data_IF_463582396914
#
_entry.id   IF_463582396914
#
_cell.length_a   1.000
_cell.length_b   1.000
_cell.length_c   1.000
_cell.angle_alpha   90.00
_cell.angle_beta   90.00
_cell.angle_gamma   90.00
#
_symmetry.space_group_name_H-M   'P 1'
#
loop_
_entity.id
_entity.type
_entity.pdbx_description
1 polymer ?
#
# COMPACT_ATOMS: atom_id res chain seq x y z
N UNK A 1 -21.86 27.62 11.34
CA UNK A 1 -21.89 26.19 10.60
C UNK A 1 -20.34 26.58 9.95
N UNK A 2 -19.08 25.44 10.23
CA UNK A 2 -18.06 25.83 9.76
C UNK A 2 -18.22 26.16 8.48
N UNK A 3 -17.64 26.73 7.83
CA UNK A 3 -17.84 27.31 6.07
C UNK A 3 -16.96 26.01 5.39
N UNK A 4 -18.05 25.98 4.32
CA UNK A 4 -17.86 24.54 3.48
C UNK A 4 -16.12 24.74 3.02
N UNK A 5 -15.15 24.27 2.88
CA UNK A 5 -14.08 24.46 2.00
C UNK A 5 -14.28 23.32 1.37
N UNK A 6 -14.01 23.65 -0.15
CA UNK A 6 -14.12 22.73 -1.03
C UNK A 6 -12.62 21.71 -1.01
N UNK A 7 -12.97 20.11 -1.26
CA UNK A 7 -11.55 19.41 -0.75
C UNK A 7 -11.01 19.95 -2.01
N UNK A 8 -9.14 19.69 -1.38
CA UNK A 8 -8.25 19.67 -2.25
C UNK A 8 -7.52 18.73 -2.45
N UNK A 9 -7.56 18.36 -3.91
CA UNK A 9 -7.06 17.28 -4.91
C UNK A 9 -5.97 17.17 -5.89
N UNK A 10 -4.57 16.47 -5.17
CA UNK A 10 -3.44 16.63 -6.30
C UNK A 10 -3.49 14.89 -7.26
N UNK A 11 -3.96 15.79 -8.34
CA UNK A 11 -3.78 14.39 -9.13
C UNK A 11 -2.49 14.10 -9.93
N UNK A 12 -1.80 13.08 -10.12
CA UNK A 12 -0.75 12.45 -10.14
C UNK A 12 -1.00 11.71 -11.68
N UNK A 13 -0.36 11.69 -12.51
CA UNK A 13 0.02 11.03 -14.08
C UNK A 13 1.49 10.78 -14.60
N UNK A 14 1.02 9.95 -14.37
CA UNK A 14 2.84 9.31 -15.06
C UNK A 14 3.11 8.46 -16.48
N UNK A 15 3.70 8.76 -16.78
CA UNK A 15 3.87 7.54 -18.28
C UNK A 15 5.31 6.93 -18.55
N UNK A 16 5.38 6.10 -17.99
CA UNK A 16 6.62 5.08 -17.57
C UNK A 16 7.02 4.09 -18.60
N UNK A 17 7.88 4.31 -19.49
CA UNK A 17 8.59 3.13 -20.45
C UNK A 17 9.39 2.22 -19.40
N UNK A 18 8.69 0.59 -19.49
CA UNK A 18 9.40 -0.42 -18.81
C UNK A 18 9.57 -1.45 -19.77
N UNK A 19 10.70 -1.72 -19.58
CA UNK A 19 11.14 -2.89 -20.52
C UNK A 19 10.92 -4.12 -20.23
N UNK A 20 11.12 -5.45 -20.63
CA UNK A 20 10.75 -6.99 -20.36
C UNK A 20 10.77 -6.92 -19.10
N UNK A 21 9.87 -7.45 -18.34
CA UNK A 21 9.71 -7.40 -16.62
C UNK A 21 8.41 -8.33 -16.49
N UNK A 22 8.31 -8.77 -15.40
CA UNK A 22 7.52 -8.98 -14.34
C UNK A 22 7.16 -8.48 -13.02
N UNK A 23 7.00 -7.35 -13.10
CA UNK A 23 6.45 -6.39 -11.92
C UNK A 23 5.80 -6.65 -11.22
N UNK A 24 4.24 -7.69 -11.62
CA UNK A 24 3.04 -7.99 -10.90
C UNK A 24 3.22 -8.93 -11.46
N UNK A 25 2.22 -10.39 -10.70
CA UNK A 25 2.06 -11.78 -11.30
C UNK A 25 0.87 -11.89 -10.77
N UNK A 26 0.70 -13.34 -11.60
CA UNK A 26 -0.79 -13.72 -10.95
C UNK A 26 -0.81 -14.88 -10.29
N UNK A 27 -1.51 -16.18 -10.05
CA UNK A 27 -1.36 -17.05 -9.52
C UNK A 27 -0.74 -17.59 -9.96
N UNK A 28 -1.17 -18.20 -11.18
CA UNK A 28 0.02 -18.97 -12.11
C UNK A 28 1.01 -18.41 -12.51
N UNK A 29 2.00 -17.26 -12.23
CA UNK A 29 2.95 -16.90 -11.91
C UNK A 29 3.54 -15.73 -13.30
N UNK A 30 2.24 -15.58 -13.78
CA UNK A 30 2.16 -14.88 -15.40
C UNK A 30 1.69 -13.49 -14.61
N UNK A 31 2.39 -12.38 -16.03
CA UNK A 31 1.97 -11.25 -15.95
C UNK A 31 0.28 -10.95 -15.43
N UNK A 32 0.34 -10.05 -14.98
CA UNK A 32 -0.98 -9.59 -14.75
C UNK A 32 -1.34 -8.96 -15.40
N UNK A 33 -2.63 -8.84 -16.63
CA UNK A 33 -3.59 -8.08 -17.41
C UNK A 33 -4.61 -7.81 -17.19
N UNK A 34 -5.32 -6.93 -18.04
CA UNK A 34 -6.54 -6.59 -18.12
C UNK A 34 -6.83 -6.08 -19.48
N UNK A 35 -8.39 -5.68 -20.03
CA UNK A 35 -8.73 -5.72 -21.15
C UNK A 35 -9.53 -4.42 -21.00
N UNK A 36 -9.38 -3.33 -21.70
CA UNK A 36 -9.44 -1.74 -21.79
C UNK A 36 -9.38 -1.23 -23.04
N UNK A 37 -10.83 -0.87 -23.48
CA UNK A 37 -10.46 -0.68 -25.01
C UNK A 37 -10.75 -1.96 -26.56
N UNK A 38 -11.09 -2.91 -25.59
CA UNK A 38 -11.37 -4.46 -26.62
C UNK A 38 -9.89 -4.65 -26.37
N UNK A 39 -8.47 -3.88 -26.41
CA UNK A 39 -6.86 -4.59 -26.41
C UNK A 39 -6.68 -5.15 -24.90
N UNK A 40 -5.92 -6.39 -24.61
CA UNK A 40 -5.25 -6.78 -23.37
C UNK A 40 -4.20 -5.76 -23.13
N UNK A 41 -4.20 -5.32 -22.18
CA UNK A 41 -3.26 -4.56 -21.61
C UNK A 41 -2.33 -5.44 -20.36
N UNK A 42 -1.02 -5.04 -20.41
CA UNK A 42 -0.16 -5.21 -19.18
C UNK A 42 -1.01 -4.31 -17.68
N UNK A 43 -0.82 -4.91 -17.01
CA UNK A 43 -1.49 -4.22 -15.57
C UNK A 43 -0.44 -4.81 -14.82
N UNK A 44 -0.06 -3.26 -14.09
CA UNK A 44 0.46 -3.76 -12.44
C UNK A 44 -0.51 -2.76 -11.17
N UNK A 45 -0.87 -4.04 -10.36
CA UNK A 45 -1.54 -3.35 -9.70
C UNK A 45 -1.30 -2.47 -8.82
N UNK A 46 -2.37 -1.91 -8.17
CA UNK A 46 -2.44 -1.08 -6.99
C UNK A 46 -1.71 -1.04 -5.83
N UNK A 47 -2.23 -2.05 -5.14
CA UNK A 47 -1.32 -2.82 -4.11
C UNK A 47 0.12 -2.91 -4.39
N UNK A 48 0.41 -3.54 -5.02
CA UNK A 48 1.97 -3.74 -5.60
C UNK A 48 2.80 -2.08 -5.63
N UNK A 49 2.39 -0.93 -6.42
CA UNK A 49 2.71 0.32 -5.99
C UNK A 49 2.49 0.87 -4.62
N UNK A 50 1.55 0.63 -3.91
CA UNK A 50 1.69 1.02 -3.06
C UNK A 50 2.30 0.66 -1.95
N UNK A 51 3.05 -0.70 -1.98
CA UNK A 51 4.19 -1.33 -1.42
C UNK A 51 5.23 -0.27 -1.61
N UNK A 52 5.68 -0.35 -3.04
CA UNK A 52 6.58 -0.09 -3.40
C UNK A 52 6.53 1.72 -2.79
N UNK A 53 5.92 1.58 -3.07
CA UNK A 53 5.85 3.84 -2.59
C UNK A 53 5.94 3.58 -0.59
N UNK A 54 5.30 2.53 -0.10
CA UNK A 54 5.03 2.91 1.39
C UNK A 54 6.34 2.62 2.10
N UNK A 55 7.25 1.64 1.80
CA UNK A 55 8.26 0.90 2.17
C UNK A 55 9.30 2.18 2.32
N UNK A 56 10.04 2.71 1.05
CA UNK A 56 10.83 3.86 1.38
C UNK A 56 10.51 5.12 1.70
N UNK A 57 8.97 5.37 1.94
CA UNK A 57 8.39 6.42 3.03
C UNK A 57 8.29 6.14 4.09
N UNK A 58 8.34 4.72 5.04
CA UNK A 58 8.97 4.68 6.05
C UNK A 58 10.30 4.13 6.20
N UNK A 59 11.06 4.54 5.79
CA UNK A 59 12.63 4.56 5.35
C UNK A 59 12.74 5.79 6.04
N UNK A 60 12.48 6.72 5.17
CA UNK A 60 12.88 8.55 5.16
C UNK A 60 12.38 8.74 6.20
N UNK A 61 10.99 8.64 6.68
CA UNK A 61 10.58 8.95 7.96
C UNK A 61 11.12 8.38 9.27
N UNK A 62 11.99 7.14 9.45
CA UNK A 62 12.00 6.41 10.54
C UNK A 62 10.89 5.94 10.57
N UNK A 63 9.84 6.01 10.51
CA UNK A 63 8.29 5.47 10.89
C UNK A 63 7.55 4.32 10.42
N UNK A 64 8.00 3.19 10.47
CA UNK A 64 7.79 2.28 10.37
C UNK A 64 6.53 1.24 10.67
N UNK A 65 5.61 1.01 9.48
CA UNK A 65 4.58 0.10 9.72
C UNK A 65 4.77 -1.35 9.30
N UNK A 66 4.13 -2.04 10.56
CA UNK A 66 3.71 -3.32 10.17
C UNK A 66 2.34 -3.77 9.63
N UNK A 67 2.33 -4.78 8.48
CA UNK A 67 1.16 -5.04 8.05
C UNK A 67 1.43 -6.74 8.76
N UNK A 68 0.50 -7.34 9.66
CA UNK A 68 0.93 -8.94 10.25
C UNK A 68 -0.52 -9.09 10.90
N UNK A 69 -0.88 -10.72 10.67
CA UNK A 69 -1.66 -11.65 11.45
C UNK A 69 -0.92 -11.82 12.87
N UNK A 70 0.91 -12.07 13.11
CA UNK A 70 1.28 -12.41 13.31
C UNK A 70 1.47 -11.96 14.92
N UNK A 71 0.96 -11.17 15.04
CA UNK A 71 1.47 -9.64 16.55
C UNK A 71 1.59 -10.36 17.85
N UNK A 72 0.58 -11.78 18.06
CA UNK A 72 0.62 -12.11 19.48
C UNK A 72 1.80 -13.11 19.42
N UNK A 73 1.99 -13.99 18.20
CA UNK A 73 3.19 -14.47 18.18
C UNK A 73 4.35 -13.67 18.48
N UNK A 74 4.81 -12.58 17.87
CA UNK A 74 5.89 -11.93 17.79
C UNK A 74 6.02 -11.36 18.78
N UNK A 75 5.04 -10.91 19.81
CA UNK A 75 5.14 -10.55 21.00
C UNK A 75 5.85 -11.82 21.98
N UNK A 76 5.29 -12.98 21.74
CA UNK A 76 5.46 -13.82 22.62
C UNK A 76 6.71 -14.44 21.47
N UNK A 77 7.37 -14.34 21.26
CA UNK A 77 8.68 -14.55 20.37
C UNK A 77 9.78 -13.45 21.33
N UNK A 78 9.18 -12.05 21.38
CA UNK A 78 10.73 -11.10 22.12
C UNK A 78 10.34 -11.17 23.66
N UNK A 79 9.25 -11.75 23.96
CA UNK A 79 9.07 -12.45 25.58
C UNK A 79 9.95 -13.52 25.99
N UNK A 80 9.78 -14.75 25.24
CA UNK A 80 11.02 -15.71 25.10
C UNK A 80 12.41 -14.70 24.67
N UNK A 81 12.59 -14.27 23.61
CA UNK A 81 14.30 -13.65 23.53
C UNK A 81 14.32 -13.09 25.24
N UNK A 82 13.47 -12.31 25.84
CA UNK A 82 13.66 -11.74 27.04
C UNK A 82 13.36 -12.77 28.25
N UNK A 83 13.69 -14.26 28.28
CA UNK A 83 13.73 -15.05 29.12
C UNK A 83 12.27 -15.61 29.74
N UNK A 84 11.70 -14.80 29.32
CA UNK A 84 10.43 -15.73 29.91
C UNK A 84 9.93 -17.29 29.39
N UNK A 85 9.27 -18.01 30.44
CA UNK A 85 9.10 -19.57 29.87
C UNK A 85 8.22 -19.57 28.67
N UNK A 86 8.19 -20.69 28.21
CA UNK A 86 7.54 -20.98 26.71
C UNK A 86 6.09 -20.52 26.74
N UNK A 87 5.59 -21.55 27.80
CA UNK A 87 4.01 -21.37 27.58
C UNK A 87 3.59 -19.91 28.87
N UNK A 88 4.27 -19.17 29.30
CA UNK A 88 3.72 -17.67 29.78
C UNK A 88 3.68 -16.93 28.63
N UNK A 89 5.02 -16.90 27.99
CA UNK A 89 5.07 -16.12 27.10
C UNK A 89 4.10 -16.56 25.60
N UNK A 90 3.66 -17.73 25.40
CA UNK A 90 2.66 -17.90 24.41
C UNK A 90 1.65 -17.41 24.93
N UNK A 91 1.00 -17.42 26.15
CA UNK A 91 -0.24 -17.47 26.71
C UNK A 91 -0.20 -15.50 26.73
N UNK A 92 1.01 -14.68 27.44
CA UNK A 92 0.84 -13.10 27.27
C UNK A 92 0.89 -12.93 26.06
N UNK A 93 0.97 -13.27 24.69
CA UNK A 93 0.88 -13.29 23.16
C UNK A 93 -0.84 -13.28 22.88
N UNK A 94 -1.63 -14.39 23.34
CA UNK A 94 -2.85 -14.64 23.37
C UNK A 94 -3.26 -13.57 24.01
N UNK A 95 -3.16 -12.84 25.20
CA UNK A 95 -3.35 -11.74 26.03
C UNK A 95 -3.62 -10.61 25.28
N UNK A 96 -2.79 -10.46 24.62
CA UNK A 96 -2.70 -9.33 23.63
C UNK A 96 -3.76 -8.39 22.58
N UNK A 97 -4.07 -10.16 21.77
CA UNK A 97 -5.43 -10.50 20.71
C UNK A 97 -6.86 -10.15 22.03
N UNK A 98 -6.71 -10.91 23.04
CA UNK A 98 -7.60 -11.22 24.07
C UNK A 98 -8.35 -9.90 24.70
N UNK A 99 -6.96 -8.98 25.16
CA UNK A 99 -7.17 -8.04 25.82
C UNK A 99 -7.77 -6.91 24.77
N UNK A 100 -7.51 -6.84 23.49
CA UNK A 100 -7.61 -5.94 22.59
C UNK A 100 -9.22 -5.01 22.31
N UNK A 101 -10.05 -5.66 22.56
CA UNK A 101 -11.55 -5.44 23.01
C UNK A 101 -12.65 -5.81 24.46
N UNK A 102 -13.46 -5.92 24.30
CA UNK A 102 -14.55 -6.90 25.24
C UNK A 102 -14.47 -7.91 24.89
N UNK A 103 -14.47 -8.40 23.99
CA UNK A 103 -14.37 -9.74 23.05
C UNK A 103 -13.02 -10.44 22.88
N UNK A 104 -12.03 -9.36 22.56
CA UNK A 104 -11.01 -9.65 21.52
C UNK A 104 -11.01 -9.45 20.24
N UNK A 105 -9.88 -9.99 19.64
CA UNK A 105 -10.16 -10.12 18.43
C UNK A 105 -10.15 -11.44 17.90
N UNK A 106 -10.62 -11.63 17.01
CA UNK A 106 -10.85 -13.32 16.10
C UNK A 106 -9.53 -13.95 16.10
N UNK A 107 -8.60 -14.97 16.05
CA UNK A 107 -7.66 -15.78 16.12
C UNK A 107 -8.15 -16.90 15.08
N UNK A 108 -7.08 -17.46 14.23
CA UNK A 108 -6.99 -18.98 13.95
C UNK A 108 -6.57 -20.12 14.51
N UNK A 109 -6.87 -20.30 15.42
CA UNK A 109 -6.73 -21.59 16.49
C UNK A 109 -5.48 -22.68 15.66
N UNK A 110 -5.88 -23.28 14.43
CA UNK A 110 -5.18 -24.38 13.71
C UNK A 110 -3.81 -23.28 12.95
N UNK A 111 -3.51 -22.22 13.54
CA UNK A 111 -2.75 -21.79 12.50
C UNK A 111 -1.64 -21.02 13.76
N UNK A 112 -2.14 -21.51 14.86
CA UNK A 112 -1.26 -20.73 15.85
C UNK A 112 -1.55 -19.86 16.97
N UNK A 113 -3.27 -19.19 16.36
CA UNK A 113 -3.38 -18.49 17.29
C UNK A 113 -3.30 -16.92 16.61
N UNK A 114 -2.70 -17.29 14.76
CA UNK A 114 -2.97 -15.59 14.77
C UNK A 114 -4.15 -15.30 14.35
N UNK A 115 -4.15 -13.51 13.94
CA UNK A 115 -5.32 -12.82 14.24
C UNK A 115 -5.84 -13.29 12.85
N UNK A 116 -7.07 -13.38 12.85
CA UNK A 116 -8.24 -13.65 12.00
C UNK A 116 -7.84 -12.47 10.64
N UNK A 117 -8.13 -11.31 11.13
CA UNK A 117 -7.94 -10.12 10.52
C UNK A 117 -6.41 -9.56 10.12
N UNK A 118 -6.06 -9.01 8.95
CA UNK A 118 -4.75 -8.01 9.08
C UNK A 118 -4.47 -7.15 9.76
N UNK A 119 -3.62 -6.93 10.43
CA UNK A 119 -3.45 -5.67 11.55
C UNK A 119 -2.47 -4.76 10.42
N UNK A 120 -2.37 -3.68 10.67
CA UNK A 120 -1.71 -2.28 10.17
C UNK A 120 -1.31 -1.48 11.45
N UNK A 121 -0.44 -1.51 12.12
CA UNK A 121 0.27 -0.51 12.83
C UNK A 121 1.48 -0.25 13.13
N UNK A 122 2.10 1.02 13.39
CA UNK A 122 3.63 0.85 13.80
C UNK A 122 4.56 -0.35 14.49
N UNK A 123 5.59 -0.71 14.01
CA UNK A 123 6.56 -1.78 14.36
C UNK A 123 6.92 -1.87 16.04
N UNK A 124 7.10 -0.20 16.24
CA UNK A 124 7.04 0.05 17.57
C UNK A 124 6.67 -0.48 18.41
N UNK A 125 4.88 -0.89 17.80
CA UNK A 125 4.03 -1.29 19.19
C UNK A 125 4.09 -2.67 19.62
N UNK A 126 5.10 -3.21 18.94
CA UNK A 126 5.82 -4.80 19.57
C UNK A 126 6.73 -4.47 20.82
N UNK A 127 7.14 -3.56 20.95
CA UNK A 127 8.07 -3.29 21.74
C UNK A 127 7.27 -3.15 23.19
N UNK A 128 6.47 -1.94 23.00
CA UNK A 128 5.56 -1.48 24.18
C UNK A 128 4.47 -2.27 24.13
N UNK A 129 3.49 -3.24 23.69
CA UNK A 129 3.01 -4.38 24.22
C UNK A 129 4.04 -5.56 24.74
N UNK A 130 5.00 -5.69 24.71
CA UNK A 130 6.52 -6.53 25.44
C UNK A 130 6.28 -5.87 27.18
N UNK A 131 6.80 -4.41 26.64
CA UNK A 131 6.87 -3.55 28.08
C UNK A 131 5.47 -3.98 28.56
N UNK A 132 4.10 -3.71 28.27
CA UNK A 132 2.90 -4.02 28.73
C UNK A 132 2.89 -5.27 29.41
N UNK A 133 3.24 -6.42 29.03
CA UNK A 133 3.48 -7.63 29.52
C UNK A 133 4.32 -7.68 30.55
N UNK A 134 5.24 -7.12 31.10
CA UNK A 134 6.44 -7.28 31.83
C UNK A 134 5.96 -6.22 33.05
N UNK A 135 5.52 -5.10 32.73
CA UNK A 135 4.47 -4.75 33.87
C UNK A 135 3.12 -5.20 34.69
N UNK A 136 2.54 -6.49 33.28
CA UNK A 136 1.64 -7.11 34.05
C UNK A 136 1.84 -8.92 34.44
N UNK A 137 3.41 -8.81 34.36
CA UNK A 137 3.80 -10.19 34.87
C UNK A 137 2.78 -10.86 35.16
N UNK A 138 2.93 -10.16 36.82
CA UNK A 138 2.23 -11.10 38.07
C UNK A 138 0.96 -11.71 37.78
N UNK A 139 0.31 -10.95 37.17
CA UNK A 139 -1.28 -11.31 36.84
C UNK A 139 -1.29 -11.93 36.27
N UNK A 140 -0.43 -11.93 34.61
CA UNK A 140 -0.34 -13.25 33.59
C UNK A 140 -0.17 -14.47 34.20
N UNK A 141 0.84 -14.24 35.50
CA UNK A 141 1.42 -15.92 35.76
C UNK A 141 0.53 -16.17 36.61
N UNK A 142 -0.17 -15.60 37.79
CA UNK A 142 -1.40 -16.33 38.33
C UNK A 142 -2.79 -16.67 37.37
N UNK A 143 -3.28 -16.20 36.18
CA UNK A 143 -3.74 -15.82 35.54
C UNK A 143 -3.96 -17.23 34.84
N UNK A 144 -2.53 -17.84 34.36
CA UNK A 144 -2.44 -19.12 33.33
C UNK A 144 -2.20 -20.46 34.78
N UNK A 145 -1.17 -19.85 35.86
CA UNK A 145 -1.75 -20.75 36.71
C UNK A 145 -3.20 -21.37 37.20
N UNK A 146 -4.05 -20.43 37.51
CA UNK A 146 -5.36 -20.54 37.71
C UNK A 146 -6.21 -21.28 36.61
N UNK A 147 -5.88 -21.05 35.29
CA UNK A 147 -6.34 -21.83 34.31
C UNK A 147 -5.87 -23.28 33.84
N UNK A 148 -4.48 -23.40 34.36
CA UNK A 148 -3.49 -24.65 34.67
C UNK A 148 -4.08 -25.65 35.46
N UNK A 149 -4.57 -25.00 36.53
CA UNK A 149 -5.32 -25.85 37.54
C UNK A 149 -6.47 -26.60 37.23
N UNK A 150 -7.26 -25.45 36.48
CA UNK A 150 -8.44 -25.60 36.13
C UNK A 150 -9.23 -26.45 34.98
N UNK A 151 -7.83 -26.85 34.19
CA UNK A 151 -7.81 -27.74 32.97
C UNK A 151 -7.41 -29.09 33.49
N UNK A 152 -6.16 -29.03 34.76
CA UNK A 152 -5.98 -30.14 35.01
C UNK A 152 -7.11 -31.21 35.76
N UNK A 153 -7.89 -29.84 36.69
CA UNK A 153 -9.55 -30.47 37.22
C UNK A 153 -10.56 -31.19 36.44
N UNK A 154 -10.35 -30.20 35.58
CA UNK A 154 -11.61 -30.68 34.33
C UNK A 154 -10.83 -31.97 33.97
N UNK A 155 -9.56 -32.39 33.14
CA UNK A 155 -9.16 -33.55 33.25
C UNK A 155 -9.64 -34.87 34.03
N UNK A 156 -9.45 -34.43 35.07
CA UNK A 156 -9.47 -35.46 36.48
C UNK A 156 -11.42 -36.09 36.49
N UNK A 157 -11.94 -35.26 36.30
CA UNK A 157 -13.28 -34.84 36.48
C UNK A 157 -14.11 -35.84 35.33
N UNK A 158 -15.00 -37.19 36.07
CA UNK A 158 -15.56 -38.24 34.75
C UNK A 158 -16.26 -37.31 33.91
N UNK A 159 -15.92 -37.81 32.93
CA UNK A 159 -16.56 -37.31 31.55
C UNK A 159 -18.57 -37.80 31.48
N UNK A 160 -19.48 -36.44 31.51
CA UNK A 160 -20.23 -36.95 31.54
C UNK A 160 -21.03 -37.50 30.13
N UNK A 161 -21.79 -38.21 30.01
CA UNK A 161 -22.87 -38.52 28.73
C UNK A 161 -23.20 -37.67 28.97
N UNK A 162 -23.12 -36.84 27.68
CA UNK A 162 -23.91 -36.26 26.69
C UNK A 162 -23.40 -34.46 26.24
N UNK A 163 -23.69 -34.90 24.75
CA UNK A 163 -22.66 -33.22 24.01
C UNK A 163 -24.12 -31.92 24.66
N UNK A 164 -23.27 -31.46 25.82
CA UNK A 164 -23.36 -30.50 25.75
C UNK A 164 -21.65 -29.40 25.58
N UNK A 165 -22.39 -28.50 24.45
CA UNK A 165 -20.87 -27.67 24.18
C UNK A 165 -20.77 -27.02 25.37
N UNK A 166 -19.80 -27.06 26.00
CA UNK A 166 -19.13 -26.11 27.08
C UNK A 166 -19.46 -24.57 25.82
N UNK A 167 -20.31 -24.03 27.37
CA UNK A 167 -20.03 -22.32 27.25
C UNK A 167 -18.88 -22.11 26.91
N UNK A 168 -18.08 -21.17 25.68
CA UNK A 168 -16.92 -20.55 26.15
C UNK A 168 -16.41 -19.93 27.12
N UNK A 169 -15.70 -20.65 28.14
CA UNK A 169 -15.11 -19.62 29.08
C UNK A 169 -13.87 -18.87 28.50
N UNK A 170 -14.70 -17.96 28.12
CA UNK A 170 -13.89 -16.85 27.52
C UNK A 170 -12.83 -16.39 28.57
N UNK A 171 -11.96 -16.78 28.37
CA UNK A 171 -10.35 -16.53 29.14
C UNK A 171 -10.65 -15.00 29.28
N UNK A 172 -10.60 -14.50 30.55
CA UNK A 172 -10.93 -13.08 31.18
C UNK A 172 -9.33 -12.29 30.29
N UNK A 173 -9.80 -11.22 30.16
CA UNK A 173 -9.00 -10.02 29.82
C UNK A 173 -8.01 -9.98 30.90
N UNK A 174 -6.48 -10.23 30.71
CA UNK A 174 -5.56 -9.94 31.31
C UNK A 174 -5.07 -8.44 31.85
N UNK A 175 -5.00 -8.23 30.57
CA UNK A 175 -4.51 -6.69 30.31
C UNK A 175 -4.99 -5.44 30.09
N UNK A 176 -5.20 -4.49 30.55
CA UNK A 176 -5.92 -3.12 30.41
C UNK A 176 -6.47 -3.10 28.95
N UNK A 177 -7.39 -3.45 28.70
CA UNK A 177 -8.17 -3.02 27.51
C UNK A 177 -8.09 -2.10 26.70
N UNK A 178 -8.32 -0.74 27.37
CA UNK A 178 -8.09 0.96 27.08
C UNK A 178 -6.39 0.57 26.55
N UNK A 179 -5.47 0.49 27.04
CA UNK A 179 -4.35 0.82 26.20
C UNK A 179 -4.10 -0.25 25.01
N UNK A 180 -4.57 -1.76 25.79
CA UNK A 180 -3.64 -2.35 24.33
C UNK A 180 -4.88 -1.49 22.93
N UNK A 181 -5.91 -1.31 23.38
CA UNK A 181 -6.42 -0.69 22.27
C UNK A 181 -6.08 0.62 21.40
N UNK A 182 -5.29 1.19 22.35
CA UNK A 182 -4.79 2.20 22.23
C UNK A 182 -3.40 2.27 21.52
N UNK A 183 -2.98 1.80 21.89
CA UNK A 183 -1.32 0.90 20.99
C UNK A 183 -2.32 0.49 19.59
N UNK A 184 -2.88 -0.44 19.18
CA UNK A 184 -3.75 -1.08 17.33
C UNK A 184 -4.18 0.73 17.17
N UNK A 185 -4.99 1.10 17.68
CA UNK A 185 -4.96 2.77 17.50
C UNK A 185 -4.45 3.51 16.49
N UNK A 186 -3.01 3.24 17.01
CA UNK A 186 -1.85 4.30 16.69
C UNK A 186 -1.59 4.23 15.71
N UNK A 187 -1.33 5.68 14.67
CA UNK A 187 -1.30 5.83 13.50
C UNK A 187 0.44 6.01 12.82
N UNK A 188 0.50 6.14 11.79
CA UNK A 188 1.89 6.57 11.67
C UNK A 188 1.64 7.42 10.22
N UNK A 189 2.61 8.20 9.79
CA UNK A 189 1.98 8.73 8.65
C UNK A 189 1.96 8.25 7.24
N UNK A 190 2.13 7.14 6.99
CA UNK A 190 1.74 5.82 6.15
C UNK A 190 0.42 5.51 6.30
N UNK A 191 0.11 5.21 7.79
CA UNK A 191 -1.05 4.97 7.70
C UNK A 191 -2.63 6.40 7.97
N UNK A 192 -2.22 7.41 7.95
CA UNK A 192 -2.65 8.96 7.89
C UNK A 192 -2.92 8.62 6.40
N UNK A 193 -1.92 8.32 5.53
CA UNK A 193 -2.20 8.71 3.68
C UNK A 193 -3.11 7.27 3.39
N UNK A 194 -2.65 5.95 3.34
CA UNK A 194 -3.22 4.71 3.32
C UNK A 194 -4.37 4.40 3.20
N UNK A 195 -4.92 4.99 4.95
CA UNK A 195 -6.09 4.10 5.39
C UNK A 195 -5.25 2.99 5.65
N UNK A 196 -6.27 2.36 7.13
CA UNK A 196 -6.48 1.34 7.84
C UNK A 196 -8.13 1.17 7.98
N UNK A 197 -8.04 -0.28 7.49
CA UNK A 197 -9.44 -0.99 7.93
C UNK A 197 -9.44 -2.03 9.28
N UNK A 198 -10.29 -1.68 10.23
CA UNK A 198 -9.85 -2.99 11.57
C UNK A 198 -11.78 -3.08 11.41
N UNK A 199 -12.51 -4.04 11.27
CA UNK A 199 -13.52 -4.24 11.72
C UNK A 199 -14.04 -4.67 12.94
N UNK A 200 -13.31 -5.19 13.60
CA UNK A 200 -13.56 -5.29 15.48
C UNK A 200 -12.91 -4.64 15.91
N UNK A 201 -12.29 -3.37 15.41
CA UNK A 201 -12.32 -2.16 16.22
C UNK A 201 -12.35 -0.82 14.76
N UNK A 202 -14.01 -0.31 15.32
CA UNK A 202 -13.96 0.48 14.45
C UNK A 202 -13.40 1.99 14.60
N UNK A 203 -12.90 2.15 16.03
CA UNK A 203 -12.58 3.60 16.10
C UNK A 203 -10.99 3.49 16.06
N UNK A 204 -10.44 2.66 15.29
CA UNK A 204 -8.90 2.46 14.63
C UNK A 204 -9.32 2.39 12.69
N UNK A 205 -10.21 2.34 12.70
CA UNK A 205 -10.59 2.93 11.04
C UNK A 205 -9.75 4.20 10.94
N UNK A 206 -9.39 4.39 9.65
CA UNK A 206 -8.35 5.46 9.41
C UNK A 206 -8.91 5.44 7.82
N UNK A 207 -9.93 6.77 7.36
CA UNK A 207 -9.97 6.65 5.38
C UNK A 207 -8.63 7.19 5.33
N UNK A 208 -8.26 6.40 3.96
CA UNK A 208 -7.26 6.59 3.15
C UNK A 208 -7.12 8.29 2.77
N UNK A 209 -6.23 9.31 2.56
CA UNK A 209 -6.32 10.18 2.10
C UNK A 209 -5.88 10.29 0.49
N UNK A 210 -5.16 9.25 0.01
CA UNK A 210 -4.54 8.40 -0.97
C UNK A 210 -5.11 7.40 -2.05
N UNK A 211 -5.51 7.70 -2.72
CA UNK A 211 -6.35 7.51 -3.81
C UNK A 211 -5.41 6.04 -5.14
N UNK A 212 -5.11 5.68 -5.48
CA UNK A 212 -4.56 4.95 -6.74
C UNK A 212 -5.24 4.21 -7.81
N UNK A 213 -4.86 3.84 -8.57
CA UNK A 213 -5.62 3.20 -10.26
C UNK A 213 -4.41 2.38 -9.91
N UNK A 214 -4.73 1.32 -10.65
CA UNK A 214 -4.38 0.20 -11.21
C UNK A 214 -3.37 0.83 -12.29
N UNK A 215 -2.21 0.87 -12.75
CA UNK A 215 -1.22 1.18 -13.40
C UNK A 215 -1.33 -0.13 -15.26
N UNK A 216 -1.23 0.56 -16.19
CA UNK A 216 -1.79 -0.08 -17.05
C UNK A 216 -0.88 0.16 -18.36
N UNK A 217 -0.55 -0.40 -19.38
CA UNK A 217 0.13 -0.34 -21.00
C UNK A 217 -1.08 1.24 -21.74
N UNK A 218 -0.50 1.71 -22.06
CA UNK A 218 -1.51 2.84 -23.02
C UNK A 218 -1.50 2.17 -24.65
N UNK A 219 -0.75 0.90 -24.93
CA UNK A 219 -1.29 0.43 -25.94
C UNK A 219 -1.23 -1.36 -25.45
N UNK A 220 -1.25 -2.03 -26.61
CA UNK A 220 -1.97 -3.33 -26.31
C UNK A 220 -0.43 -4.24 -26.48
N UNK A 221 -0.21 -4.81 -24.90
CA UNK A 221 0.58 -5.65 -24.67
C UNK A 221 0.22 -7.19 -24.18
N UNK A 222 0.86 -7.62 -24.95
CA UNK A 222 0.55 -9.65 -24.94
C UNK A 222 1.68 -10.26 -23.85
N UNK A 223 1.31 -10.56 -22.97
CA UNK A 223 2.74 -11.60 -22.58
C UNK A 223 3.16 -12.75 -23.23
N UNK A 224 4.63 -12.32 -23.49
CA UNK A 224 5.76 -12.62 -24.23
C UNK A 224 6.41 -14.25 -23.26
N UNK A 225 6.37 -15.27 -24.03
CA UNK A 225 6.98 -16.15 -22.94
C UNK A 225 8.49 -16.18 -23.36
N UNK A 226 8.94 -16.35 -22.35
CA UNK A 226 10.15 -16.41 -22.26
C UNK A 226 10.97 -18.39 -21.80
N UNK A 227 11.47 -18.57 -22.19
CA UNK A 227 11.88 -19.96 -22.03
C UNK A 227 13.69 -20.42 -22.23
N UNK A 228 13.66 -20.71 -20.32
CA UNK A 228 15.09 -20.92 -20.52
C UNK A 228 15.09 -22.44 -19.46
N UNK A 229 16.48 -22.75 -19.68
CA UNK A 229 16.66 -23.79 -18.91
C UNK A 229 17.87 -23.46 -17.82
N UNK A 230 18.32 -24.52 -16.73
CA UNK A 230 19.36 -24.37 -15.83
C UNK A 230 19.75 -25.62 -16.30
N UNK A 231 21.05 -25.04 -16.85
CA UNK A 231 22.59 -26.14 -17.18
C UNK A 231 23.32 -26.75 -15.64
N UNK A 232 23.57 -28.34 -16.17
CA UNK A 232 24.58 -28.74 -14.56
C UNK A 232 25.23 -28.75 -15.52
N UNK A 233 26.21 -28.07 -14.99
CA UNK A 233 28.01 -28.12 -14.74
C UNK A 233 28.63 -29.56 -14.76
N UNK A 234 28.20 -30.46 -14.12
CA UNK A 234 28.87 -31.35 -14.27
C UNK A 234 27.68 -32.75 -15.03
N UNK A 235 27.78 -32.74 -16.28
CA UNK A 235 27.24 -33.59 -16.76
C UNK A 235 27.56 -34.84 -17.39
N UNK A 236 27.36 -36.31 -17.82
CA UNK A 236 27.92 -36.70 -18.18
C UNK A 236 28.72 -36.31 -19.54
N UNK A 237 29.54 -37.22 -19.95
CA UNK A 237 29.99 -36.99 -21.28
C UNK A 237 29.80 -37.11 -22.63
N UNK A 238 29.36 -36.26 -23.73
CA UNK A 238 28.36 -36.24 -24.66
C UNK A 238 26.60 -35.74 -24.42
N UNK A 239 26.59 -35.17 -23.39
CA UNK A 239 25.29 -34.42 -22.61
C UNK A 239 25.06 -33.58 -22.56
N UNK A 240 24.30 -32.75 -23.10
CA UNK A 240 23.90 -31.14 -23.13
C UNK A 240 23.58 -30.49 -21.83
N UNK A 241 23.65 -31.80 -20.68
CA UNK A 241 23.04 -30.97 -19.32
C UNK A 241 22.13 -30.51 -19.14
N UNK A 242 20.64 -30.18 -19.58
CA UNK A 242 19.51 -29.40 -19.20
C UNK A 242 19.10 -29.91 -18.22
N UNK A 243 19.44 -29.41 -16.74
CA UNK A 243 18.98 -30.26 -15.41
C UNK A 243 17.33 -29.61 -15.20
N UNK A 244 16.89 -28.19 -15.94
CA UNK A 244 15.88 -27.95 -15.32
C UNK A 244 15.23 -27.14 -16.68
N UNK A 245 13.74 -27.29 -17.09
CA UNK A 245 13.67 -26.54 -18.21
C UNK A 245 11.86 -25.89 -18.20
N UNK A 246 11.35 -24.46 -18.12
CA UNK A 246 10.47 -23.97 -17.82
C UNK A 246 10.46 -22.51 -18.61
N UNK A 247 8.92 -22.49 -18.40
CA UNK A 247 8.28 -21.19 -19.26
C UNK A 247 8.31 -20.14 -18.15
N UNK A 248 8.61 -18.91 -18.11
CA UNK A 248 8.07 -17.68 -17.66
C UNK A 248 7.38 -16.70 -18.63
N UNK A 249 6.65 -15.82 -18.30
CA UNK A 249 6.23 -14.40 -19.25
C UNK A 249 6.62 -13.40 -18.11
N UNK A 250 6.78 -12.28 -19.60
CA UNK A 250 7.15 -11.09 -19.10
C UNK A 250 6.19 -10.53 -19.76
N UNK A 251 6.20 -8.50 -20.00
CA UNK A 251 5.23 -7.76 -20.68
C UNK A 251 6.39 -6.86 -20.47
N UNK A 252 6.00 -5.84 -22.00
CA UNK A 252 6.77 -4.65 -21.96
C UNK A 252 6.08 -3.35 -22.34
N UNK A 253 6.36 -2.52 -21.93
CA UNK A 253 5.53 -0.99 -22.53
C UNK A 253 5.71 0.48 -21.85
N UNK A 254 4.38 1.17 -22.16
CA UNK A 254 4.61 2.54 -21.56
C UNK A 254 3.40 1.94 -20.73
N UNK A 255 3.76 2.12 -19.04
CA UNK A 255 2.72 2.19 -18.22
C UNK A 255 2.11 3.76 -18.11
N UNK A 256 0.71 4.11 -18.12
CA UNK A 256 0.08 5.04 -17.92
C UNK A 256 -0.32 4.51 -15.81
N UNK A 257 0.06 5.15 -14.84
CA UNK A 257 0.45 5.24 -13.47
C UNK A 257 -0.59 6.80 -13.27
N UNK A 258 -1.93 6.57 -12.43
CA UNK A 258 -2.21 7.17 -11.84
C UNK A 258 -2.53 7.36 -10.53
N UNK A 259 -2.34 8.38 -9.57
CA UNK A 259 -2.80 8.45 -8.35
C UNK A 259 -3.43 10.21 -7.98
N UNK A 260 -4.32 10.33 -6.46
CA UNK A 260 -4.70 11.30 -6.37
C UNK A 260 -4.21 11.65 -4.89
N UNK A 261 -3.91 12.53 -4.52
CA UNK A 261 -3.98 12.64 -2.66
C UNK A 261 -5.40 13.74 -2.42
N UNK A 262 -6.09 13.45 -1.73
CA UNK A 262 -7.10 14.29 -0.78
C UNK A 262 -6.29 15.29 -0.14
N UNK A 263 -5.68 16.24 -0.17
CA UNK A 263 -5.33 17.02 1.18
C UNK A 263 -6.24 17.27 2.18
N UNK A 264 -7.08 17.88 1.78
CA UNK A 264 -8.06 17.61 3.03
C UNK A 264 -8.49 16.72 4.05
N UNK A 265 -8.28 15.89 2.84
CA UNK A 265 -8.42 14.78 3.87
C UNK A 265 -7.13 13.83 4.64
N UNK A 266 -6.23 14.33 4.43
CA UNK A 266 -4.78 13.81 4.97
C UNK A 266 -4.83 15.13 6.06
N UNK A 267 -4.32 16.20 6.27
CA UNK A 267 -4.68 17.08 7.04
C UNK A 267 -5.89 17.10 8.19
N UNK A 268 -6.89 16.39 7.73
CA UNK A 268 -7.95 15.91 8.98
C UNK A 268 -7.25 14.56 9.73
N UNK A 269 -6.75 13.81 9.13
CA UNK A 269 -5.74 12.70 9.39
C UNK A 269 -4.72 12.81 10.53
N UNK A 270 -4.07 13.71 10.18
CA UNK A 270 -3.13 14.55 10.84
C UNK A 270 -3.67 15.49 11.86
N UNK A 271 -4.87 15.80 12.40
CA UNK A 271 -5.11 16.50 13.37
C UNK A 271 -5.13 18.09 13.07
N UNK A 272 -5.13 18.24 11.62
CA UNK A 272 -5.10 19.70 11.28
C UNK A 272 -3.25 20.06 11.00
N UNK A 273 -2.58 19.59 11.42
CA UNK A 273 -1.25 20.18 10.73
C UNK A 273 -0.82 20.23 9.41
N UNK A 274 -0.91 21.00 8.99
CA UNK A 274 -1.28 21.46 7.51
C UNK A 274 0.34 21.56 6.56
N UNK A 275 1.33 21.94 7.67
CA UNK A 275 2.72 21.59 7.37
C UNK A 275 3.34 20.67 7.00
N UNK A 276 2.93 19.09 8.10
CA UNK A 276 3.38 18.02 8.00
C UNK A 276 2.85 17.30 7.21
N UNK A 277 1.05 17.89 6.49
CA UNK A 277 0.02 17.75 5.45
C UNK A 277 1.17 17.33 4.14
N UNK A 278 1.67 18.74 3.67
CA UNK A 278 2.42 19.36 2.67
C UNK A 278 3.82 18.63 2.69
N UNK A 279 4.54 18.76 4.09
CA UNK A 279 5.86 17.34 3.88
C UNK A 279 5.23 16.23 3.22
N UNK A 280 4.68 15.46 3.76
CA UNK A 280 4.15 14.22 3.34
C UNK A 280 3.52 13.91 1.40
N UNK A 281 2.96 15.28 1.26
CA UNK A 281 2.15 15.53 -0.26
C UNK A 281 3.68 15.01 -1.15
N UNK A 282 5.15 16.03 -0.30
CA UNK A 282 5.80 16.21 -1.64
C UNK A 282 6.73 14.70 -1.36
N UNK A 283 6.87 14.24 -0.48
CA UNK A 283 7.35 12.66 -0.34
C UNK A 283 6.84 11.74 -0.66
N UNK A 284 5.45 11.95 -0.74
CA UNK A 284 4.09 10.95 -1.34
C UNK A 284 4.68 11.20 -3.08
N UNK A 285 4.89 12.31 -3.72
CA UNK A 285 5.13 13.06 -4.82
C UNK A 285 6.38 12.24 -5.61
N UNK A 286 7.50 12.38 -4.81
CA UNK A 286 9.22 11.74 -4.29
C UNK A 286 8.99 10.19 -5.23
N UNK A 287 7.84 9.81 -4.18
CA UNK A 287 8.18 8.27 -4.24
C UNK A 287 7.05 7.35 -4.74
N UNK A 288 6.31 7.76 -5.56
CA UNK A 288 5.47 8.29 -6.69
C UNK A 288 6.74 7.78 -7.77
N UNK A 289 7.46 8.57 -7.67
CA UNK A 289 8.18 8.95 -9.17
C UNK A 289 9.02 8.31 -9.42
N UNK A 290 10.03 8.08 -8.29
CA UNK A 290 11.10 7.30 -8.28
C UNK A 290 10.89 5.34 -7.73
N UNK A 291 10.04 5.08 -7.29
CA UNK A 291 9.15 3.54 -6.66
C UNK A 291 9.07 2.93 -8.22
N UNK A 292 9.63 1.53 -7.66
CA UNK A 292 8.90 0.85 -8.70
C UNK A 292 8.93 -0.88 -7.99
N UNK A 293 7.47 -1.43 -8.78
CA UNK A 293 8.04 -3.09 -7.91
C UNK A 293 8.99 -3.71 -8.22
N UNK A 294 8.97 -4.33 -7.14
CA UNK A 294 10.36 -5.24 -6.60
C UNK A 294 10.20 -7.19 -7.56
N UNK A 295 9.20 -6.96 -8.28
CA UNK A 295 9.21 -8.73 -8.55
C UNK A 295 9.59 -9.38 -9.60
N UNK A 296 10.46 -10.10 -9.33
CA UNK A 296 11.44 -10.37 -10.34
C UNK A 296 12.47 -9.78 -10.70
N UNK A 297 12.85 -8.56 -10.11
CA UNK A 297 13.75 -7.68 -10.31
C UNK A 297 15.25 -8.42 -10.56
N UNK A 298 15.71 -9.21 -9.99
CA UNK A 298 17.05 -9.56 -10.29
C UNK A 298 17.07 -10.12 -11.23
N UNK A 299 16.17 -11.05 -11.87
CA UNK A 299 15.96 -11.87 -13.26
C UNK A 299 15.78 -10.77 -14.17
N UNK A 300 15.36 -9.42 -14.18
CA UNK A 300 15.07 -8.51 -15.73
C UNK A 300 14.77 -7.13 -15.21
N UNK A 301 15.99 -6.65 -14.37
CA UNK A 301 16.44 -5.21 -13.78
C UNK A 301 15.34 -4.01 -14.25
N UNK A 302 14.45 -3.94 -14.42
CA UNK A 302 13.00 -3.58 -14.60
C UNK A 302 13.57 -2.08 -14.29
N UNK A 303 14.37 -1.46 -14.00
CA UNK A 303 14.75 0.30 -13.36
C UNK A 303 14.65 1.04 -13.94
N UNK A 304 13.33 1.39 -14.03
CA UNK A 304 13.18 2.94 -14.91
C UNK A 304 12.49 4.09 -13.87
N UNK A 305 12.55 5.36 -14.51
CA UNK A 305 11.76 6.49 -14.35
C UNK A 305 10.79 6.82 -15.40
N UNK A 306 9.54 7.63 -15.01
CA UNK A 306 8.76 7.92 -15.39
C UNK A 306 9.37 8.68 -16.90
N UNK A 307 8.96 9.01 -17.87
CA UNK A 307 8.79 9.62 -19.05
C UNK A 307 8.30 11.20 -19.15
N UNK A 308 7.33 10.93 -18.51
CA UNK A 308 6.33 11.89 -18.03
C UNK A 308 5.81 11.58 -16.81
N UNK A 309 5.54 12.95 -15.94
CA UNK A 309 4.73 13.16 -14.82
C UNK A 309 4.27 14.84 -15.31
N UNK A 310 2.79 14.63 -15.39
CA UNK A 310 2.18 16.06 -14.95
C UNK A 310 1.43 15.99 -13.73
N UNK A 311 1.20 16.77 -12.94
CA UNK A 311 0.50 16.86 -12.33
C UNK A 311 -0.63 18.06 -11.99
N UNK A 312 -2.19 17.63 -11.57
CA UNK A 312 -2.82 18.84 -11.59
C UNK A 312 -3.65 19.24 -9.89
N UNK A 313 -3.54 20.68 -9.44
CA UNK A 313 -3.92 20.77 -8.18
C UNK A 313 -5.71 21.13 -8.51
N UNK A 314 -6.50 20.49 -7.92
CA UNK A 314 -8.31 20.68 -8.56
C UNK A 314 -8.59 20.84 -6.95
N UNK A 315 -9.96 21.57 -6.77
CA UNK A 315 -10.89 21.80 -6.19
C UNK A 315 -12.23 21.02 -6.24
N UNK A 316 -12.90 20.00 -5.25
CA UNK A 316 -13.95 19.61 -4.98
C UNK A 316 -13.89 18.01 -5.46
N UNK A 317 -13.22 17.76 -6.82
CA UNK A 317 -12.77 16.24 -7.38
C UNK A 317 -11.40 16.23 -8.08
N UNK A 318 -11.23 14.70 -7.86
CA UNK A 318 -9.83 14.25 -8.77
C UNK A 318 -10.32 14.04 -10.24
N UNK A 319 -9.71 13.66 -11.17
CA UNK A 319 -10.19 13.45 -12.28
C UNK A 319 -8.68 12.64 -13.05
N UNK A 320 -8.78 11.51 -13.44
CA UNK A 320 -8.03 10.43 -13.85
C UNK A 320 -7.98 10.66 -15.96
N UNK A 321 -7.16 10.86 -16.21
CA UNK A 321 -6.65 10.73 -17.49
C UNK A 321 -6.92 9.25 -18.25
N UNK A 322 -7.13 8.29 -17.60
CA UNK A 322 -7.22 6.86 -17.89
C UNK A 322 -8.16 6.85 -19.85
N UNK A 323 -8.93 7.62 -19.70
CA UNK A 323 -9.99 7.67 -20.70
C UNK A 323 -9.00 8.14 -21.93
N UNK A 324 -7.94 8.86 -21.83
CA UNK A 324 -6.97 8.86 -23.05
C UNK A 324 -6.28 7.61 -23.76
N UNK A 325 -6.68 6.74 -23.29
CA UNK A 325 -6.06 5.58 -23.40
C UNK A 325 -7.19 4.59 -23.82
N UNK A 326 -8.62 4.71 -23.49
CA UNK A 326 -9.56 3.72 -24.02
C UNK A 326 -8.86 3.13 -25.62
N UNK A 327 -8.99 4.05 -26.67
CA UNK A 327 -8.96 3.03 -27.86
C UNK A 327 -6.66 3.18 -27.58
N UNK A 328 -6.53 2.06 -27.83
CA UNK A 328 -4.78 1.31 -28.01
C UNK A 328 -4.46 2.61 -28.50
N UNK A 329 -3.10 3.34 -27.90
CA UNK A 329 -1.99 4.03 -28.58
C UNK A 329 -1.53 3.26 -29.51
N UNK A 330 -1.56 3.81 -31.20
CA UNK A 330 -0.37 3.11 -31.56
C UNK A 330 0.92 3.88 -31.94
N UNK A 331 1.80 3.14 -32.49
CA UNK A 331 3.31 3.30 -32.46
C UNK A 331 3.36 4.63 -33.99
N UNK A 332 4.31 5.54 -33.30
CA UNK A 332 5.02 6.04 -34.15
C UNK A 332 5.64 5.78 -35.42
N UNK A 333 5.27 6.45 -36.38
CA UNK A 333 6.21 6.33 -37.80
C UNK A 333 7.78 5.96 -37.43
N UNK A 334 8.64 4.31 -37.64
CA UNK A 334 9.15 3.91 -37.07
C UNK A 334 9.35 3.69 -35.75
N UNK A 335 8.55 3.28 -35.40
CA UNK A 335 8.29 2.25 -33.81
C UNK A 335 8.32 3.36 -32.39
N UNK A 336 8.40 2.76 -31.72
CA UNK A 336 7.80 3.49 -30.46
C UNK A 336 6.37 4.16 -29.86
N UNK A 337 5.97 3.94 -28.88
CA UNK A 337 4.40 4.47 -28.15
C UNK A 337 4.88 5.76 -27.18
N UNK A 338 5.91 6.24 -26.66
CA UNK A 338 6.14 7.13 -25.75
C UNK A 338 5.63 8.60 -26.39
N UNK A 339 6.30 8.89 -27.46
CA UNK A 339 5.56 10.57 -27.63
C UNK A 339 3.94 10.56 -28.39
N UNK A 340 4.10 9.06 -28.89
CA UNK A 340 2.23 9.22 -29.05
C UNK A 340 1.37 8.85 -27.51
N UNK A 341 2.06 8.00 -26.95
CA UNK A 341 1.19 8.09 -26.15
C UNK A 341 1.17 9.49 -24.65
N UNK A 342 2.44 10.90 -24.90
CA UNK A 342 2.37 12.17 -24.35
C UNK A 342 1.33 12.75 -25.37
N UNK A 343 1.54 12.69 -26.34
CA UNK A 343 0.45 13.30 -27.59
C UNK A 343 -1.41 12.87 -27.09
N UNK A 344 -1.47 11.59 -26.56
CA UNK A 344 -2.80 11.05 -26.39
C UNK A 344 -3.64 11.87 -25.10
N UNK A 345 -2.07 12.07 -23.89
CA UNK A 345 -2.77 11.99 -22.58
C UNK A 345 -3.04 14.05 -23.12
N UNK A 346 -1.87 14.49 -23.45
CA UNK A 346 -1.80 16.31 -23.72
C UNK A 346 -3.36 16.49 -24.39
N UNK A 347 -3.96 15.74 -25.39
CA UNK A 347 -4.67 15.99 -26.06
C UNK A 347 -6.03 15.41 -25.10
N UNK A 348 -6.39 14.69 -24.52
CA UNK A 348 -7.32 14.56 -23.42
C UNK A 348 -7.20 15.61 -22.30
N UNK A 349 -6.00 16.03 -21.76
CA UNK A 349 -5.98 17.00 -21.27
C UNK A 349 -6.61 18.33 -21.94
N UNK A 350 -6.54 18.52 -22.97
CA UNK A 350 -6.52 19.89 -23.34
C UNK A 350 -8.46 20.10 -23.89
N UNK A 351 -8.75 18.73 -24.02
CA UNK A 351 -10.47 18.50 -24.32
C UNK A 351 -11.08 18.57 -22.60
N UNK A 352 -10.31 18.05 -21.53
CA UNK A 352 -11.08 18.53 -20.50
C UNK A 352 -10.72 19.63 -19.95
N UNK A 353 -9.95 20.33 -20.27
CA UNK A 353 -9.18 22.07 -20.25
C UNK A 353 -10.55 22.61 -20.41
N UNK A 354 -11.02 22.66 -21.48
CA UNK A 354 -11.98 23.06 -22.62
C UNK A 354 -13.87 23.02 -21.74
N UNK A 355 -13.78 21.40 -21.33
CA UNK A 355 -14.84 20.84 -20.57
C UNK A 355 -15.34 21.27 -19.15
N UNK A 356 -14.26 21.30 -18.32
CA UNK A 356 -14.41 21.58 -16.80
C UNK A 356 -14.13 23.31 -16.79
N UNK A 357 -13.50 24.13 -17.88
CA UNK A 357 -12.76 24.95 -17.60
C UNK A 357 -11.40 25.17 -16.18
N UNK A 358 -11.08 26.55 -16.03
CA UNK A 358 -10.00 26.81 -15.62
C UNK A 358 -9.97 26.81 -13.78
N UNK A 359 -11.39 27.80 -13.56
CA UNK A 359 -12.10 28.39 -12.64
C UNK A 359 -11.64 27.06 -11.21
N UNK A 360 -11.39 25.92 -11.42
CA UNK A 360 -11.52 25.25 -10.25
C UNK A 360 -9.66 23.91 -10.12
N UNK A 361 -9.13 24.61 -11.13
CA UNK A 361 -7.74 24.20 -11.21
C UNK A 361 -7.31 25.07 -10.76
N UNK A 362 -6.43 24.79 -9.81
CA UNK A 362 -5.48 26.29 -9.03
C UNK A 362 -4.27 25.94 -9.66
N UNK A 363 -3.37 25.05 -9.89
CA UNK A 363 -2.39 24.23 -10.92
C UNK A 363 -2.48 23.57 -11.40
N UNK A 364 -1.12 23.08 -12.32
CA UNK A 364 -1.01 22.54 -13.27
C UNK A 364 0.30 22.39 -13.72
N UNK A 365 1.39 21.42 -14.48
CA UNK A 365 2.71 21.36 -14.87
C UNK A 365 2.98 19.65 -14.84
N UNK A 366 4.15 19.58 -15.46
CA UNK A 366 4.96 18.87 -16.01
C UNK A 366 6.44 18.69 -16.05
N UNK A 367 7.33 17.89 -15.99
CA UNK A 367 8.28 17.41 -15.70
C UNK A 367 8.29 16.32 -17.23
N UNK A 368 9.26 15.90 -17.87
CA UNK A 368 9.46 15.04 -19.14
C UNK A 368 10.67 14.96 -19.92
N UNK A 369 10.97 14.03 -20.16
CA UNK A 369 12.57 13.88 -20.94
C UNK A 369 12.64 14.51 -22.48
N UNK A 370 11.47 14.76 -22.81
CA UNK A 370 11.55 15.53 -24.07
C UNK A 370 12.05 17.00 -24.04
N UNK A 371 13.52 17.35 -24.96
CA UNK A 371 13.48 19.19 -25.22
C UNK A 371 12.64 19.61 -25.90
N UNK A 372 11.57 19.08 -26.35
CA UNK A 372 10.18 20.15 -26.41
C UNK A 372 9.33 19.91 -25.70
N UNK A 373 8.56 21.44 -25.17
CA UNK A 373 7.23 21.17 -24.88
C UNK A 373 6.07 20.56 -24.92
N UNK A 374 5.41 20.41 -24.04
CA UNK A 374 4.31 19.38 -24.46
C UNK A 374 2.80 20.53 -24.06
N UNK A 375 1.84 20.53 -25.35
CA UNK A 375 1.24 21.22 -25.02
C UNK A 375 0.45 20.98 -23.92
N UNK A 376 -0.68 21.92 -23.62
CA UNK A 376 -1.72 21.85 -22.45
C UNK A 376 -1.69 20.83 -21.50
N UNK A 377 -0.46 20.70 -21.17
CA UNK A 377 -0.32 20.17 -19.89
C UNK A 377 0.41 21.21 -18.30
N UNK A 378 0.06 22.64 -19.23
CA UNK A 378 0.36 23.74 -18.00
C UNK A 378 1.91 24.50 -18.34
N UNK A 379 2.37 24.69 -16.79
CA UNK A 379 3.65 24.72 -16.62
C UNK A 379 5.16 23.87 -16.79
N UNK A 380 5.51 24.07 -17.81
CA UNK A 380 6.95 22.96 -17.72
C UNK A 380 7.54 23.24 -16.12
N UNK A 381 8.43 22.24 -15.89
CA UNK A 381 8.90 21.53 -15.04
C UNK A 381 10.77 21.35 -15.43
N UNK A 382 11.90 21.98 -14.80
CA UNK A 382 13.38 21.30 -15.54
C UNK A 382 13.60 19.93 -15.01
N UNK A 383 13.25 19.84 -13.72
CA UNK A 383 13.36 18.30 -13.35
C UNK A 383 12.17 17.95 -12.34
N UNK A 384 12.08 16.42 -11.33
CA UNK A 384 11.11 16.35 -10.81
C UNK A 384 11.29 17.24 -9.45
N UNK A 385 12.21 17.19 -9.05
CA UNK A 385 12.09 17.88 -7.42
C UNK A 385 11.32 19.55 -8.20
N UNK A 386 11.83 20.21 -9.16
CA UNK A 386 11.15 21.52 -9.20
C UNK A 386 9.73 21.61 -9.31
N UNK A 387 9.24 19.87 -9.86
CA UNK A 387 7.55 19.86 -9.93
C UNK A 387 7.16 19.77 -9.23
N UNK A 388 7.54 19.00 -8.16
CA UNK A 388 7.13 18.57 -6.35
C UNK A 388 6.84 20.06 -5.17
N UNK A 389 7.48 20.76 -5.99
CA UNK A 389 7.92 22.33 -4.97
C UNK A 389 6.51 23.03 -6.06
N UNK A 390 6.40 23.08 -6.89
CA UNK A 390 5.68 23.65 -7.63
C UNK A 390 4.01 23.56 -7.34
N UNK A 391 4.04 22.09 -7.13
CA UNK A 391 2.86 21.22 -6.76
C UNK A 391 2.31 21.73 -5.36
N UNK A 392 3.40 21.80 -4.23
CA UNK A 392 3.14 21.48 -2.86
C UNK A 392 2.83 23.08 -2.89
N UNK A 393 3.72 23.97 -3.38
CA UNK A 393 3.46 25.27 -3.32
C UNK A 393 1.94 26.17 -3.56
N UNK A 394 1.65 24.79 -5.12
CA UNK A 394 -0.20 25.18 -5.33
C UNK A 394 -1.17 24.63 -4.67
N UNK A 395 -0.21 23.63 -4.08
CA UNK A 395 -1.39 22.75 -2.75
C UNK A 395 -1.41 23.62 -1.50
N UNK A 396 -0.90 24.44 -1.14
CA UNK A 396 -0.69 24.83 -0.03
C UNK A 396 -1.36 26.22 -0.07
N UNK A 397 -1.64 26.85 -1.38
CA UNK A 397 -2.57 28.72 -1.82
C UNK A 397 -3.53 28.10 -1.24
N UNK A 398 -4.43 29.32 -0.55
CA UNK A 398 -5.55 28.98 0.49
C UNK A 398 -6.92 29.01 -0.61
N UNK A 399 -7.87 28.22 -0.17
CA UNK A 399 -8.76 28.26 -0.91
C UNK A 399 -9.59 29.68 -1.60
N UNK A 400 -9.94 29.63 -2.29
CA UNK A 400 -10.65 30.77 -2.72
C UNK A 400 -11.42 30.92 -2.45
N UNK A 401 -11.51 31.83 -1.94
CA UNK A 401 -13.17 32.57 -1.23
C UNK A 401 -14.55 32.59 -2.54
N UNK A 402 -15.21 31.68 -2.77
CA UNK A 402 -16.25 32.47 -3.79
C UNK A 402 -16.77 33.12 -2.71
N UNK A 403 -16.22 34.16 -3.65
CA UNK A 403 -17.07 35.59 -3.35
C UNK A 403 -18.33 35.19 -4.37
N UNK A 404 -19.37 35.21 -3.42
CA UNK A 404 -20.78 35.18 -3.96
C UNK A 404 -21.12 37.01 -4.72
N UNK A 405 -20.92 36.51 -5.89
CA UNK A 405 -21.44 37.07 -6.78
C UNK A 405 -23.01 37.97 -6.98
#
# INVERSE_FOLDING_TARGET
MAAYAPARYIDLHALQPVPASLLNRGEDNEPKTLVFGGAMRAMVSSQSWKRAIRLPMEAELDEHAARTRNLPLRVADALREAGWPQDLAAFAGAQIVRSATKEGLKTEEQQGGITSALLYLPRDVRSDMVQLCHEHRPQLEETLAQQQAAAAAAAAAPKPNGRRKAKDSAVPAVLPTRTVAALIRRRTATINLFGRMLAELPDAHVDGAVQMAHAFTVHQSDPQPDYFTAVEDWSAPGEAGSAHLQTSFFTTGILYRYATVNLTELIRNLGGDHDQALRLLALFTEMFIESIPQAKKTSTAPHTLPHLVHYAVRERRPVSYAAAFEQPVKPAPGGGYTLPAVQALSTHADALGRLLGSRRRIAHGYATYQNTPVDHLGTPHASFEELTDALTEAAAQPAASLAVA
#
